data_IF_999151714469
#
_entry.id   IF_999151714469
#
_cell.length_a   1.000
_cell.length_b   1.000
_cell.length_c   1.000
_cell.angle_alpha   90.00
_cell.angle_beta   90.00
_cell.angle_gamma   90.00
#
_symmetry.space_group_name_H-M   'P 1'
#
loop_
_entity.id
_entity.type
_entity.pdbx_description
1 polymer ?
#
# COMPACT_ATOMS: atom_id res chain seq x y z
N UNK A 1 31.57 5.25 4.15
CA UNK A 1 30.46 5.20 3.02
C UNK A 1 29.92 6.35 2.50
N UNK A 2 30.02 6.59 1.17
CA UNK A 2 29.65 7.82 0.40
C UNK A 2 28.41 7.14 -0.54
N UNK A 3 27.32 8.63 -0.36
CA UNK A 3 25.85 8.22 -1.08
C UNK A 3 26.62 9.33 -2.85
N UNK A 4 26.37 8.50 -3.56
CA UNK A 4 26.97 8.83 -5.01
C UNK A 4 25.55 9.34 -5.54
N UNK A 5 23.79 8.59 -5.86
CA UNK A 5 22.92 9.12 -5.86
C UNK A 5 21.70 8.47 -4.63
N UNK A 6 21.20 10.06 -4.39
CA UNK A 6 20.57 10.09 -3.72
C UNK A 6 19.16 8.98 -3.43
N UNK A 7 18.40 9.43 -4.74
CA UNK A 7 17.76 8.53 -5.87
C UNK A 7 17.16 8.27 -6.41
N UNK A 8 17.95 6.83 -6.83
CA UNK A 8 17.68 5.76 -8.38
C UNK A 8 16.92 5.85 -8.79
N UNK A 9 15.84 4.95 -8.14
CA UNK A 9 14.69 4.33 -8.56
C UNK A 9 13.42 5.18 -7.68
N UNK A 10 12.46 5.14 -7.91
CA UNK A 10 11.08 4.74 -7.23
C UNK A 10 10.45 3.50 -7.41
N UNK A 11 10.42 2.26 -6.34
CA UNK A 11 10.08 1.07 -6.19
C UNK A 11 8.15 1.39 -5.62
N UNK A 12 7.41 0.53 -6.16
CA UNK A 12 5.85 -0.11 -5.25
C UNK A 12 6.07 -0.88 -4.64
N UNK A 13 4.72 -0.58 -3.67
CA UNK A 13 5.03 -1.48 -2.35
C UNK A 13 5.11 -2.97 -2.57
N UNK A 14 4.43 -3.28 -3.92
CA UNK A 14 4.44 -4.86 -4.83
C UNK A 14 5.53 -4.74 -5.07
N UNK A 15 6.31 -4.35 -5.62
CA UNK A 15 7.51 -4.62 -6.15
C UNK A 15 8.64 -5.01 -4.45
N UNK A 16 8.43 -4.36 -3.47
CA UNK A 16 9.29 -4.30 -2.41
C UNK A 16 8.72 -5.28 -1.63
N UNK A 17 7.14 -5.97 -1.39
CA UNK A 17 6.92 -7.17 -0.92
C UNK A 17 7.40 -8.32 -1.48
N UNK A 18 7.48 -8.42 -3.00
CA UNK A 18 7.86 -9.67 -3.46
C UNK A 18 9.47 -9.34 -3.70
N UNK A 19 10.21 -8.59 -3.34
CA UNK A 19 11.75 -8.65 -2.90
C UNK A 19 11.73 -9.01 -1.57
N UNK A 20 11.21 -8.59 -0.53
CA UNK A 20 11.42 -9.19 0.78
C UNK A 20 11.04 -10.40 1.06
N UNK A 21 9.86 -11.21 0.13
CA UNK A 21 9.01 -12.30 0.49
C UNK A 21 10.04 -13.54 -0.24
N UNK A 22 10.54 -12.99 -1.38
CA UNK A 22 11.68 -14.02 -1.97
C UNK A 22 12.84 -13.82 -1.91
N UNK A 23 12.94 -12.99 -1.15
CA UNK A 23 14.29 -12.57 0.20
C UNK A 23 14.40 -13.50 1.28
N UNK A 24 13.36 -13.44 1.98
CA UNK A 24 13.17 -14.50 3.27
C UNK A 24 12.93 -16.19 2.53
N UNK A 25 12.36 -16.51 1.64
CA UNK A 25 12.38 -17.52 0.32
C UNK A 25 13.42 -17.96 0.14
N UNK A 26 14.35 -17.28 0.17
CA UNK A 26 16.37 -17.65 0.08
C UNK A 26 16.98 -17.78 0.88
N UNK A 27 16.63 -16.99 1.74
CA UNK A 27 17.12 -17.24 3.58
C UNK A 27 16.75 -18.35 4.30
N UNK A 28 15.80 -19.01 3.93
CA UNK A 28 14.61 -20.44 4.79
C UNK A 28 15.50 -21.62 3.79
N UNK A 29 15.80 -21.38 2.65
CA UNK A 29 16.16 -22.20 1.95
C UNK A 29 17.90 -22.77 2.09
N UNK A 30 18.79 -21.78 2.14
CA UNK A 30 20.67 -21.86 2.78
C UNK A 30 20.66 -22.26 4.17
N UNK A 31 19.53 -22.83 5.14
CA UNK A 31 19.66 -22.98 6.32
C UNK A 31 20.29 -22.21 7.21
N UNK A 32 20.68 -20.60 6.55
CA UNK A 32 20.74 -19.49 7.17
C UNK A 32 19.84 -18.92 8.83
N UNK A 33 19.39 -19.58 9.39
CA UNK A 33 18.34 -19.63 10.24
C UNK A 33 19.20 -18.87 11.22
N UNK A 34 18.73 -17.65 11.86
CA UNK A 34 20.38 -17.05 12.87
C UNK A 34 21.46 -16.15 12.33
N UNK A 35 21.59 -16.27 10.93
CA UNK A 35 22.74 -15.45 10.72
C UNK A 35 22.43 -14.04 9.44
N UNK A 36 21.48 -13.55 10.19
CA UNK A 36 20.86 -12.06 9.77
C UNK A 36 21.00 -11.17 10.73
N UNK A 37 21.33 -9.67 11.35
CA UNK A 37 21.49 -8.65 11.58
C UNK A 37 19.73 -8.78 12.49
N UNK A 38 19.30 -8.79 13.58
CA UNK A 38 18.45 -8.63 14.19
C UNK A 38 17.19 -7.47 14.42
N UNK A 39 18.20 -6.49 13.91
CA UNK A 39 17.40 -5.18 13.24
C UNK A 39 16.80 -5.42 11.87
N UNK A 40 17.64 -6.08 11.03
CA UNK A 40 16.93 -6.08 9.81
C UNK A 40 16.02 -7.22 9.69
N UNK A 41 15.95 -8.30 10.71
CA UNK A 41 14.60 -9.12 10.87
C UNK A 41 13.43 -8.76 11.48
N UNK A 42 13.81 -7.08 12.76
CA UNK A 42 12.69 -6.69 12.87
C UNK A 42 11.71 -5.70 11.43
N UNK A 43 12.57 -4.80 11.07
CA UNK A 43 12.24 -3.87 10.11
C UNK A 43 11.13 -5.15 8.94
N UNK A 44 11.86 -6.33 8.85
CA UNK A 44 11.58 -6.83 7.38
C UNK A 44 10.07 -7.24 7.77
N UNK A 45 9.85 -7.89 8.95
CA UNK A 45 8.78 -8.46 9.98
C UNK A 45 7.42 -7.12 9.68
N UNK A 46 8.03 -6.16 10.56
CA UNK A 46 7.15 -4.71 10.61
C UNK A 46 6.57 -4.65 9.06
N UNK A 47 7.70 -4.37 8.43
CA UNK A 47 7.25 -3.94 6.64
C UNK A 47 6.51 -4.88 6.13
N UNK A 48 6.44 -6.18 6.60
CA UNK A 48 5.12 -7.29 5.52
C UNK A 48 4.36 -7.27 6.36
N UNK A 49 4.10 -7.32 7.60
CA UNK A 49 2.87 -6.51 8.32
C UNK A 49 2.30 -5.42 7.76
N UNK A 50 2.87 -4.36 7.94
CA UNK A 50 2.00 -3.36 7.29
C UNK A 50 1.94 -3.47 5.85
N UNK A 51 2.43 -4.04 4.95
CA UNK A 51 2.19 -4.43 3.79
C UNK A 51 0.51 -5.51 3.46
N UNK A 52 0.64 -6.29 4.93
CA UNK A 52 -1.22 -7.48 4.89
C UNK A 52 -1.97 -7.05 5.68
N UNK A 53 -1.57 -5.48 6.17
CA UNK A 53 -2.64 -5.54 7.13
C UNK A 53 -3.90 -4.23 6.23
N UNK A 54 -5.01 -4.68 6.88
CA UNK A 54 -5.96 -3.87 5.78
C UNK A 54 -6.26 -2.07 5.95
N UNK A 55 -6.42 -1.26 5.27
CA UNK A 55 -6.73 -1.57 4.36
C UNK A 55 -5.71 -1.55 2.74
N UNK A 56 -4.46 -2.36 3.25
CA UNK A 56 -3.61 -2.30 2.13
C UNK A 56 -3.89 -3.44 0.96
N UNK A 57 -3.75 -2.91 -0.39
CA UNK A 57 -4.28 -3.77 -1.14
C UNK A 57 -3.35 -5.28 -1.21
N UNK A 58 -2.23 -5.20 -0.55
CA UNK A 58 -1.68 -6.23 -0.58
C UNK A 58 -2.15 -7.43 0.61
N UNK A 59 -2.82 -7.35 1.05
CA UNK A 59 -3.93 -7.87 2.39
C UNK A 59 -4.69 -8.26 1.51
N UNK A 60 -5.03 -8.06 0.47
CA UNK A 60 -6.69 -8.74 0.28
C UNK A 60 -6.52 -10.16 0.16
N UNK A 61 -7.13 -10.90 -0.40
CA UNK A 61 -7.51 -12.32 -0.12
C UNK A 61 -8.90 -12.15 -0.99
N UNK A 62 -8.88 -13.10 -2.69
CA UNK A 62 -7.33 -13.60 -3.16
C UNK A 62 -6.61 -12.41 -3.19
N UNK A 63 -5.10 -12.64 -3.18
CA UNK A 63 -4.09 -11.55 -3.65
C UNK A 63 -4.19 -11.38 -5.20
N UNK A 64 -4.74 -10.09 -5.13
CA UNK A 64 -4.82 -9.82 -6.87
C UNK A 64 -3.61 -9.10 -7.67
N UNK A 65 -2.62 -9.56 -7.06
CA UNK A 65 -1.26 -8.84 -8.03
C UNK A 65 -0.28 -9.68 -8.44
N UNK A 66 0.27 -9.79 -9.75
CA UNK A 66 1.03 -10.42 -10.31
C UNK A 66 2.00 -9.60 -10.87
N UNK A 67 2.87 -10.37 -11.64
CA UNK A 67 3.93 -10.16 -12.58
C UNK A 67 3.46 -8.70 -13.74
N UNK A 68 2.57 -8.93 -14.34
CA UNK A 68 1.93 -8.28 -15.14
C UNK A 68 0.76 -7.22 -14.48
N UNK A 69 0.84 -7.28 -13.64
CA UNK A 69 -0.34 -6.56 -12.92
C UNK A 69 0.25 -4.83 -13.07
N UNK A 70 1.22 -4.59 -12.63
CA UNK A 70 1.94 -2.84 -13.23
C UNK A 70 1.82 -2.57 -14.57
N UNK A 71 2.39 -3.64 -15.64
CA UNK A 71 2.31 -3.78 -17.38
C UNK A 71 1.04 -3.53 -18.19
N UNK A 72 -0.12 -3.96 -17.17
CA UNK A 72 -1.59 -4.29 -17.63
C UNK A 72 -2.11 -3.06 -16.98
N UNK A 73 -1.59 -2.87 -15.77
CA UNK A 73 -2.62 -1.18 -15.51
C UNK A 73 -2.05 0.16 -16.41
N UNK A 74 -0.60 -0.08 -16.83
CA UNK A 74 0.10 1.11 -17.42
C UNK A 74 -0.71 1.01 -18.93
N UNK A 75 -0.60 -0.72 -19.42
CA UNK A 75 -1.12 -0.13 -20.55
C UNK A 75 -2.44 0.26 -20.66
N UNK A 76 -3.57 0.05 -19.97
CA UNK A 76 -4.99 0.40 -19.53
C UNK A 76 -5.00 1.90 -19.50
N UNK A 77 -4.34 2.10 -18.26
CA UNK A 77 -4.50 3.72 -17.91
C UNK A 77 -3.31 4.53 -18.77
N UNK A 78 -2.87 4.26 -20.14
CA UNK A 78 -1.91 4.91 -21.43
C UNK A 78 -2.65 6.29 -21.53
N UNK A 79 -4.34 5.93 -22.06
CA UNK A 79 -5.06 7.22 -22.54
C UNK A 79 -5.21 8.31 -21.33
N UNK A 80 -4.88 7.73 -20.15
CA UNK A 80 -5.20 9.01 -19.07
C UNK A 80 -3.60 9.61 -19.19
N UNK A 81 -3.65 10.59 -18.94
CA UNK A 81 -2.42 11.61 -18.65
C UNK A 81 -2.25 11.92 -17.16
N UNK A 82 -1.09 10.55 -16.17
CA UNK A 82 -0.96 10.44 -15.19
C UNK A 82 0.36 10.63 -15.25
N UNK A 83 1.15 11.32 -14.26
CA UNK A 83 2.38 11.22 -13.69
C UNK A 83 2.87 10.45 -13.08
N UNK A 84 4.28 9.99 -13.28
CA UNK A 84 4.59 8.78 -12.45
C UNK A 84 4.22 8.53 -11.11
N UNK A 85 4.02 9.32 -10.51
CA UNK A 85 4.27 9.78 -9.18
C UNK A 85 2.76 9.47 -8.69
N UNK A 86 1.62 9.73 -9.71
CA UNK A 86 0.35 9.23 -9.25
C UNK A 86 -0.24 7.87 -9.68
N UNK A 87 0.61 7.66 -10.87
CA UNK A 87 0.53 5.97 -11.14
C UNK A 87 1.42 4.88 -9.76
N UNK A 88 2.56 5.65 -9.35
CA UNK A 88 3.04 4.54 -8.16
C UNK A 88 1.90 4.38 -6.66
N UNK A 89 0.82 5.77 -6.89
CA UNK A 89 0.02 6.14 -5.92
C UNK A 89 -1.21 5.46 -6.07
N UNK A 90 -2.03 5.45 -7.23
CA UNK A 90 -2.57 4.38 -7.48
C UNK A 90 -2.51 3.04 -7.17
N UNK A 91 -1.38 2.26 -7.80
CA UNK A 91 -0.73 1.05 -7.44
C UNK A 91 -0.63 0.66 -6.33
N UNK A 92 0.32 1.31 -4.95
CA UNK A 92 -0.24 1.40 -4.09
C UNK A 92 -0.99 1.61 -2.66
N UNK A 93 -2.74 2.39 -3.22
CA UNK A 93 -3.39 2.78 -2.39
C UNK A 93 -4.83 1.73 -3.49
N UNK A 94 -4.96 2.02 -4.67
CA UNK A 94 -5.79 0.97 -5.55
C UNK A 94 -7.39 1.86 -4.83
N UNK A 95 -7.26 3.43 -5.77
CA UNK A 95 -8.67 4.13 -5.23
C UNK A 95 -9.24 3.83 -6.22
N UNK A 96 -10.70 2.90 -5.31
CA UNK A 96 -11.86 2.00 -6.33
C UNK A 96 -12.92 3.35 -6.65
N UNK A 97 -12.83 4.20 -6.08
CA UNK A 97 -14.14 5.47 -5.78
C UNK A 97 -13.53 6.59 -6.60
N UNK A 98 -14.28 7.78 -7.07
CA UNK A 98 -13.78 8.79 -7.77
C UNK A 98 -12.98 9.56 -6.55
N UNK A 99 -13.62 9.59 -5.39
CA UNK A 99 -13.47 10.19 -4.04
C UNK A 99 -11.85 10.29 -3.56
N UNK A 100 -11.23 8.43 -3.56
CA UNK A 100 -10.53 8.13 -3.15
C UNK A 100 -9.40 8.56 -4.60
N UNK A 101 -9.49 8.73 -5.23
CA UNK A 101 -8.92 9.16 -6.57
C UNK A 101 -8.18 10.45 -6.73
N UNK A 102 -9.48 11.26 -6.16
CA UNK A 102 -9.26 12.82 -5.84
C UNK A 102 -7.99 13.47 -4.86
N UNK A 103 -8.06 11.91 -4.07
CA UNK A 103 -6.68 12.37 -2.81
C UNK A 103 -5.71 11.87 -3.66
N UNK A 104 -5.50 11.39 -4.61
CA UNK A 104 -4.24 10.83 -5.30
C UNK A 104 -3.80 11.77 -6.41
N UNK A 105 -4.78 11.96 -7.24
CA UNK A 105 -4.52 12.83 -8.43
C UNK A 105 -5.12 14.70 -8.33
N UNK A 106 -3.97 15.38 -8.18
CA UNK A 106 -3.62 16.57 -8.34
C UNK A 106 -4.88 17.14 -9.05
N UNK A 107 -5.31 18.25 -8.97
CA UNK A 107 -6.26 18.94 -9.53
C UNK A 107 -7.41 18.20 -10.71
N UNK A 108 -8.25 16.92 -9.81
CA UNK A 108 -8.64 16.09 -10.14
C UNK A 108 -10.19 16.34 -11.47
N UNK A 109 -10.73 17.48 -10.71
CA UNK A 109 -11.94 18.05 -11.58
C UNK A 109 -11.58 18.95 -13.20
N UNK A 110 -10.26 19.72 -13.02
CA UNK A 110 -9.92 20.35 -13.99
C UNK A 110 -9.27 19.27 -15.06
N UNK A 111 -8.47 18.37 -14.54
CA UNK A 111 -7.96 17.28 -15.85
C UNK A 111 -9.13 16.29 -16.49
N UNK A 112 -9.71 16.04 -15.38
CA UNK A 112 -10.58 14.76 -15.87
C UNK A 112 -11.76 15.72 -15.49
N UNK A 113 -12.58 16.43 -16.12
CA UNK A 113 -13.82 17.52 -15.99
C UNK A 113 -15.34 15.91 -16.00
N UNK A 114 -15.25 15.17 -16.59
CA UNK A 114 -16.55 14.36 -16.95
C UNK A 114 -16.71 13.15 -15.76
N UNK A 115 -17.23 13.33 -15.14
CA UNK A 115 -17.82 12.01 -14.01
C UNK A 115 -17.66 10.54 -14.70
N UNK A 116 -18.16 10.46 -15.99
CA UNK A 116 -18.08 9.09 -16.67
C UNK A 116 -16.57 8.51 -17.05
N UNK A 117 -15.58 9.87 -17.01
CA UNK A 117 -14.16 9.42 -17.19
C UNK A 117 -13.52 9.03 -15.70
N UNK A 118 -13.71 9.58 -15.03
CA UNK A 118 -13.41 9.13 -13.33
C UNK A 118 -13.94 7.73 -13.35
N UNK A 119 -15.22 7.50 -13.41
CA UNK A 119 -15.59 6.44 -13.14
C UNK A 119 -14.98 5.10 -14.18
N UNK A 120 -14.81 5.50 -15.42
CA UNK A 120 -13.80 4.50 -15.69
C UNK A 120 -12.43 4.23 -15.77
N UNK A 121 -12.03 5.36 -15.31
CA UNK A 121 -10.93 4.74 -14.70
C UNK A 121 -10.73 4.43 -13.39
N UNK A 122 -11.61 4.25 -11.94
CA UNK A 122 -11.95 3.74 -11.19
C UNK A 122 -12.23 2.08 -11.34
N UNK A 123 -13.12 1.95 -12.40
CA UNK A 123 -13.48 0.88 -12.72
C UNK A 123 -12.41 -0.25 -13.61
N UNK A 124 -10.65 0.36 -14.21
CA UNK A 124 -10.36 0.45 -14.82
C UNK A 124 -8.83 -0.43 -13.99
N UNK A 125 -9.03 0.27 -12.65
CA UNK A 125 -8.26 -0.14 -11.68
C UNK A 125 -8.54 -1.21 -10.96
N UNK A 126 -10.23 -1.18 -10.42
CA UNK A 126 -10.50 -2.59 -9.71
C UNK A 126 -10.69 -3.61 -10.57
N UNK A 127 -10.79 -3.17 -12.25
CA UNK A 127 -10.54 -4.99 -13.22
C UNK A 127 -9.61 -5.55 -13.05
N UNK A 128 -7.84 -4.33 -12.54
CA UNK A 128 -6.38 -4.70 -12.78
C UNK A 128 -6.36 -5.52 -11.37
N UNK A 129 -6.75 -4.60 -10.57
CA UNK A 129 -5.92 -4.49 -9.06
C UNK A 129 -6.88 -5.13 -8.39
N UNK A 130 -8.05 -5.80 -8.35
CA UNK A 130 -9.13 -6.51 -8.01
C UNK A 130 -9.81 -5.40 -7.15
N UNK A 131 -11.47 -5.82 -6.57
CA UNK A 131 -11.96 -5.87 -5.51
C UNK A 131 -11.67 -5.46 -4.46
N UNK A 132 -11.76 -4.44 -3.51
CA UNK A 132 -11.62 -4.59 -2.25
C UNK A 132 -12.47 -5.22 -1.56
N UNK A 133 -11.83 -5.94 -0.03
CA UNK A 133 -12.45 -6.60 1.10
C UNK A 133 -12.84 -5.53 2.16
N UNK A 134 -14.13 -5.32 1.57
CA UNK A 134 -14.99 -3.86 2.35
C UNK A 134 -15.56 -4.36 3.46
N UNK A 135 -15.57 -5.84 3.37
CA UNK A 135 -15.73 -5.80 5.57
C UNK A 135 -14.37 -6.02 5.74
N UNK A 136 -13.22 -6.22 5.48
CA UNK A 136 -11.73 -6.61 6.40
C UNK A 136 -11.49 -5.25 6.12
N UNK A 137 -11.86 -4.22 5.34
CA UNK A 137 -11.31 -2.57 5.38
C UNK A 137 -12.44 -2.16 6.85
N UNK A 138 -13.53 -2.19 6.79
CA UNK A 138 -14.77 -1.87 8.02
C UNK A 138 -14.40 -2.43 9.23
N UNK A 139 -13.92 -3.76 9.09
CA UNK A 139 -13.09 -4.48 10.28
C UNK A 139 -12.03 -3.56 11.05
N UNK A 140 -10.98 -3.46 9.78
CA UNK A 140 -9.57 -2.82 10.19
C UNK A 140 -9.97 -1.20 10.94
N UNK A 141 -11.17 -0.38 10.08
CA UNK A 141 -11.30 0.86 10.61
C UNK A 141 -11.76 0.41 11.76
N UNK A 142 -12.63 -0.05 12.54
CA UNK A 142 -12.96 -0.33 13.63
C UNK A 142 -11.90 -0.95 14.78
N UNK A 143 -11.16 -1.46 14.80
CA UNK A 143 -10.09 -2.38 15.16
C UNK A 143 -9.36 -1.01 15.66
N UNK A 144 -8.94 -0.32 14.33
CA UNK A 144 -8.05 0.64 14.99
C UNK A 144 -8.82 1.86 15.82
N UNK A 145 -10.25 2.21 15.44
CA UNK A 145 -11.03 2.91 16.36
C UNK A 145 -10.78 2.96 17.97
N UNK A 146 -10.97 1.18 17.67
CA UNK A 146 -10.63 0.63 19.25
C UNK A 146 -9.62 1.14 19.84
N UNK A 147 -7.94 0.86 18.92
CA UNK A 147 -7.52 0.93 19.52
C UNK A 147 -6.35 2.21 20.10
N UNK A 148 -7.36 3.42 19.29
CA UNK A 148 -7.03 4.76 19.14
C UNK A 148 -7.38 5.21 20.48
N UNK A 149 -8.51 4.96 20.61
CA UNK A 149 -9.31 5.15 22.36
C UNK A 149 -8.48 5.04 23.40
N UNK A 150 -7.92 3.11 23.38
CA UNK A 150 -7.75 2.66 24.49
C UNK A 150 -6.33 3.66 24.62
N UNK A 151 -5.86 3.91 23.43
CA UNK A 151 -4.33 4.80 23.77
C UNK A 151 -4.68 5.96 24.13
N UNK A 152 -5.91 7.02 24.08
CA UNK A 152 -6.29 8.00 24.41
C UNK A 152 -6.50 8.12 26.14
N UNK A 153 -6.96 6.90 26.07
CA UNK A 153 -7.52 6.38 27.92
C UNK A 153 -5.90 6.22 28.83
N UNK A 154 -5.14 5.65 28.09
CA UNK A 154 -4.02 4.92 28.94
C UNK A 154 -3.19 6.36 28.95
N UNK A 155 -3.12 7.24 28.03
CA UNK A 155 -2.40 8.55 28.24
C UNK A 155 -3.26 9.64 29.01
N UNK A 156 -4.10 9.44 29.25
CA UNK A 156 -5.24 10.57 30.19
C UNK A 156 -4.63 9.66 31.90
N UNK A 157 -4.82 8.13 31.95
CA UNK A 157 -4.24 7.92 33.02
C UNK A 157 -2.98 7.78 34.03
N UNK A 158 -2.20 8.12 33.10
CA UNK A 158 -0.84 8.31 32.87
C UNK A 158 -0.68 9.77 33.46
N UNK A 159 -1.07 10.90 32.65
CA UNK A 159 -1.24 12.27 33.55
C UNK A 159 -1.91 12.55 34.70
N UNK A 160 -3.26 11.75 34.79
CA UNK A 160 -3.32 12.14 36.28
C UNK A 160 -2.79 11.75 37.72
N UNK A 161 -1.75 10.27 37.11
CA UNK A 161 -1.11 10.12 38.20
C UNK A 161 0.33 10.69 38.73
N UNK A 162 0.55 12.28 37.77
CA UNK A 162 1.77 12.30 37.99
C UNK A 162 1.61 13.72 38.31
N UNK A 163 0.63 14.58 38.56
CA UNK A 163 0.01 15.21 39.87
C UNK A 163 -0.61 15.45 40.76
#
# INVERSE_FOLDING_TARGET
MKILESQSATLTNYEVYTHLMEQRARYAKKGMKGRRPGNLETVVKELLEYFQEAPSPLGSKPFPYNENTIRTLFERLRAYDFTKAEFLMILNLRPTKPENLNTVVEEMEGRFPGEEQQLEICAIITEVLGKPDGEAERQAMSENAIEARKEIERQGENMELDE
#
